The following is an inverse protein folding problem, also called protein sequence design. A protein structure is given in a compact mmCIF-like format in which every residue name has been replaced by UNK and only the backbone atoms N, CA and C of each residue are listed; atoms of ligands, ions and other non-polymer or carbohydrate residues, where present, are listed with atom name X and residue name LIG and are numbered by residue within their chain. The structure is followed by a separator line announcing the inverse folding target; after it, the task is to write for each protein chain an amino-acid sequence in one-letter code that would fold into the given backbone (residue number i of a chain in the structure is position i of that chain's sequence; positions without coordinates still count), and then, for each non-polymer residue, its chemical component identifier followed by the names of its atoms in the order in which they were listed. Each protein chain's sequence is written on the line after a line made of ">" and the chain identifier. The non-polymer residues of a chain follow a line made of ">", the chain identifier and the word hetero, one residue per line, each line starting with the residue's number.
data_IF_176147095216
#
_entry.id   IF_176147095216
#
_cell.length_a   1.000
_cell.length_b   1.000
_cell.length_c   1.000
_cell.angle_alpha   90.00
_cell.angle_beta   90.00
_cell.angle_gamma   90.00
#
_symmetry.space_group_name_H-M   'P 1'
#
loop_
_entity.id
_entity.type
_entity.pdbx_description
1 polymer ?
#
# COMPACT_ATOMS: atom_id res chain seq x y z
N UNK A 1 9.65 42.72 -66.44
CA UNK A 1 9.87 41.54 -65.91
C UNK A 1 11.25 41.33 -64.87
N UNK A 2 10.55 42.03 -64.15
CA UNK A 2 11.47 42.41 -62.20
C UNK A 2 10.23 41.68 -61.32
N UNK A 3 9.25 41.75 -61.51
CA UNK A 3 8.82 40.84 -60.17
C UNK A 3 8.90 39.80 -59.54
N UNK A 4 9.27 38.91 -60.52
CA UNK A 4 9.13 37.42 -60.65
C UNK A 4 10.04 36.77 -59.52
N UNK A 5 11.12 37.43 -59.63
CA UNK A 5 12.46 37.62 -58.57
C UNK A 5 11.86 37.40 -57.17
N UNK A 6 11.25 39.10 -56.97
CA UNK A 6 11.11 39.27 -55.67
C UNK A 6 9.96 38.47 -55.14
N UNK A 7 8.77 38.21 -55.77
CA UNK A 7 7.80 36.95 -55.48
C UNK A 7 8.59 35.56 -54.61
N UNK A 8 9.23 35.10 -55.38
CA UNK A 8 10.22 33.75 -55.28
C UNK A 8 11.04 33.93 -54.31
N UNK A 9 11.76 35.16 -53.55
CA UNK A 9 12.67 35.12 -52.49
C UNK A 9 11.67 35.51 -51.34
N UNK A 10 10.36 36.43 -51.08
CA UNK A 10 9.36 36.39 -50.26
C UNK A 10 8.68 35.17 -49.93
N UNK A 11 8.57 34.33 -51.16
CA UNK A 11 7.85 32.72 -50.61
C UNK A 11 9.24 32.13 -50.16
N UNK A 12 10.62 32.08 -50.45
CA UNK A 12 11.44 31.20 -50.07
C UNK A 12 11.60 31.62 -48.50
N UNK A 13 11.54 32.99 -47.61
CA UNK A 13 11.61 33.56 -47.15
C UNK A 13 10.21 33.07 -45.58
N UNK A 14 9.29 33.17 -46.48
CA UNK A 14 8.25 33.02 -46.16
C UNK A 14 8.40 31.13 -45.36
N UNK A 15 8.20 30.49 -46.44
CA UNK A 15 8.74 29.36 -46.05
C UNK A 15 9.97 28.68 -45.26
N UNK A 16 10.95 29.68 -44.88
CA UNK A 16 12.34 29.33 -44.45
C UNK A 16 11.56 29.85 -42.91
N UNK A 17 10.98 30.87 -42.74
CA UNK A 17 10.87 31.41 -41.52
C UNK A 17 9.57 30.36 -40.94
N UNK A 18 8.39 29.53 -41.23
CA UNK A 18 7.67 28.64 -40.91
C UNK A 18 8.06 27.78 -40.58
N UNK A 19 8.84 27.10 -41.22
CA UNK A 19 9.90 25.61 -41.23
C UNK A 19 10.27 25.90 -39.63
N UNK A 20 11.28 27.61 -39.19
CA UNK A 20 11.81 27.41 -37.97
C UNK A 20 10.69 27.65 -37.34
N UNK A 21 9.66 28.53 -37.14
CA UNK A 21 8.75 28.78 -36.21
C UNK A 21 8.16 27.13 -35.90
N UNK A 22 7.79 26.42 -36.75
CA UNK A 22 7.44 25.14 -36.68
C UNK A 22 8.22 23.98 -35.77
N UNK A 23 9.67 24.43 -36.01
CA UNK A 23 10.67 23.31 -35.24
C UNK A 23 10.80 23.67 -34.17
N UNK A 24 10.71 24.98 -33.78
CA UNK A 24 10.56 26.00 -32.09
C UNK A 24 9.83 25.45 -31.59
N UNK A 25 8.28 25.41 -32.27
CA UNK A 25 7.11 25.17 -31.71
C UNK A 25 7.59 23.29 -31.05
N UNK A 26 7.87 22.77 -32.42
CA UNK A 26 8.31 21.10 -31.82
C UNK A 26 8.88 21.07 -30.35
N UNK A 27 10.04 21.90 -30.32
CA UNK A 27 11.10 21.59 -29.99
C UNK A 27 10.85 22.40 -28.15
N UNK A 28 9.82 23.51 -28.25
CA UNK A 28 9.48 23.81 -27.32
C UNK A 28 8.26 22.66 -26.13
N UNK A 29 7.28 22.08 -27.30
CA UNK A 29 6.56 21.06 -26.81
C UNK A 29 7.13 19.88 -26.11
N UNK A 30 8.20 19.71 -27.26
CA UNK A 30 8.80 18.60 -26.28
C UNK A 30 9.46 18.62 -25.36
N UNK A 31 10.37 20.09 -25.13
CA UNK A 31 10.86 20.24 -23.61
C UNK A 31 10.00 20.79 -22.75
N UNK A 32 9.05 21.41 -23.14
CA UNK A 32 7.76 21.40 -21.93
C UNK A 32 6.71 20.67 -21.73
N UNK A 33 7.05 19.41 -21.86
CA UNK A 33 6.11 18.22 -21.64
C UNK A 33 6.11 18.49 -19.66
N UNK A 34 4.90 18.87 -19.16
CA UNK A 34 5.22 19.00 -17.63
C UNK A 34 4.73 17.88 -17.26
N UNK A 35 4.27 16.70 -17.71
CA UNK A 35 4.62 15.37 -17.05
C UNK A 35 5.55 14.59 -17.39
N UNK A 36 6.89 15.02 -17.72
CA UNK A 36 8.31 14.97 -17.59
C UNK A 36 8.90 15.17 -16.18
N UNK A 37 7.88 16.17 -15.43
CA UNK A 37 8.58 16.60 -13.91
C UNK A 37 8.68 15.75 -12.75
N UNK A 38 9.51 15.69 -12.05
CA UNK A 38 9.50 14.65 -11.19
C UNK A 38 11.09 14.29 -10.69
N UNK A 39 11.05 13.45 -9.65
CA UNK A 39 12.29 12.54 -9.78
C UNK A 39 13.33 12.47 -10.67
N UNK A 40 14.38 12.71 -11.05
CA UNK A 40 15.20 12.07 -12.24
C UNK A 40 15.32 10.31 -11.83
N UNK A 41 15.37 10.31 -10.85
CA UNK A 41 15.85 8.50 -10.78
C UNK A 41 14.68 7.80 -10.73
N UNK A 42 13.53 8.06 -10.43
CA UNK A 42 12.70 7.44 -10.50
C UNK A 42 12.15 7.38 -11.82
N UNK A 43 12.27 8.64 -12.43
CA UNK A 43 12.00 8.91 -13.70
C UNK A 43 12.94 7.49 -14.24
N UNK A 44 14.04 7.42 -14.41
CA UNK A 44 15.09 6.42 -15.16
C UNK A 44 14.65 5.23 -14.73
N UNK A 45 14.58 4.60 -13.97
CA UNK A 45 13.99 3.51 -13.39
C UNK A 45 12.62 2.96 -13.80
N UNK A 46 11.60 3.91 -13.87
CA UNK A 46 10.40 3.74 -14.19
C UNK A 46 10.50 3.50 -15.84
N UNK A 47 11.41 4.36 -16.35
CA UNK A 47 11.54 3.77 -18.29
C UNK A 47 12.24 2.46 -18.11
N UNK A 48 12.85 1.89 -17.27
CA UNK A 48 13.83 0.85 -17.37
C UNK A 48 12.75 -0.48 -17.15
N UNK A 49 11.85 -0.15 -16.55
CA UNK A 49 10.91 -1.25 -16.56
C UNK A 49 9.57 -1.24 -17.18
N UNK A 50 8.89 0.14 -17.26
CA UNK A 50 7.46 0.04 -18.38
C UNK A 50 8.05 -0.05 -20.04
N UNK A 51 9.10 1.18 -20.41
CA UNK A 51 9.32 0.75 -21.48
C UNK A 51 9.19 2.30 -22.50
N UNK A 52 8.27 2.94 -21.39
CA UNK A 52 7.49 4.10 -21.62
C UNK A 52 8.06 5.37 -21.33
N UNK A 53 8.32 6.47 -21.38
CA UNK A 53 8.26 7.93 -20.65
C UNK A 53 7.08 8.60 -20.13
N UNK A 54 5.51 8.15 -20.77
CA UNK A 54 4.30 8.85 -20.87
C UNK A 54 3.82 8.73 -19.31
N UNK A 55 4.62 8.98 -18.88
CA UNK A 55 3.63 9.01 -17.31
C UNK A 55 4.21 10.08 -16.42
N UNK A 56 3.16 10.62 -15.17
CA UNK A 56 3.70 11.60 -14.15
C UNK A 56 4.71 10.74 -12.86
N UNK A 57 5.34 11.72 -12.07
CA UNK A 57 5.78 11.31 -10.85
C UNK A 57 5.16 12.39 -10.45
N UNK A 58 4.90 11.31 -8.81
CA UNK A 58 4.31 12.54 -8.12
C UNK A 58 5.50 13.23 -7.35
N UNK A 59 5.44 14.00 -6.05
CA UNK A 59 6.30 14.36 -5.40
C UNK A 59 6.37 13.25 -4.41
N UNK A 60 7.67 12.99 -3.42
CA UNK A 60 7.43 11.96 -2.59
C UNK A 60 6.19 12.17 -1.45
N UNK A 61 5.01 11.25 -1.75
CA UNK A 61 4.14 10.74 -0.61
C UNK A 61 4.71 10.52 1.37
N UNK A 62 5.86 9.56 0.83
CA UNK A 62 6.32 9.11 2.36
C UNK A 62 8.01 9.18 2.39
N UNK A 63 8.62 10.10 3.19
CA UNK A 63 10.19 9.81 3.47
C UNK A 63 9.97 8.85 4.81
N UNK A 64 10.87 7.34 4.75
CA UNK A 64 11.76 7.34 5.94
C UNK A 64 13.27 7.06 5.43
N UNK A 65 14.10 7.50 6.11
CA UNK A 65 15.58 7.48 6.25
C UNK A 65 15.71 7.46 4.68
N UNK A 66 16.36 6.91 4.22
CA UNK A 66 16.82 6.80 2.30
C UNK A 66 15.78 6.34 1.31
N UNK A 67 14.57 5.57 2.24
CA UNK A 67 13.81 5.22 1.50
C UNK A 67 12.47 6.19 1.13
N UNK A 68 12.40 6.16 -0.09
CA UNK A 68 10.89 7.34 -0.66
C UNK A 68 9.93 6.32 -1.17
N UNK A 69 8.73 6.81 -1.26
CA UNK A 69 7.52 6.16 -2.16
C UNK A 69 6.86 7.43 -2.89
N UNK A 70 6.67 7.11 -4.31
CA UNK A 70 6.38 7.86 -5.17
C UNK A 70 4.91 7.19 -5.42
N UNK A 71 4.05 8.36 -6.50
CA UNK A 71 2.78 7.46 -7.25
C UNK A 71 3.51 8.11 -8.66
N UNK A 72 2.68 6.32 -9.22
CA UNK A 72 3.38 6.67 -11.19
C UNK A 72 1.91 6.67 -11.47
N UNK A 73 1.62 7.59 -12.61
CA UNK A 73 0.44 7.85 -13.24
C UNK A 73 0.17 7.98 -14.61
N UNK A 74 0.04 7.15 -15.79
CA UNK A 74 -0.21 7.26 -17.17
C UNK A 74 -0.65 8.57 -17.28
N UNK A 75 0.11 9.29 -18.64
CA UNK A 75 -0.68 10.41 -18.79
C UNK A 75 -1.61 10.32 -19.96
N UNK A 76 -0.90 9.12 -21.13
CA UNK A 76 -2.21 8.12 -21.60
C UNK A 76 -2.54 7.07 -21.25
N UNK A 77 -3.68 6.97 -21.20
CA UNK A 77 -4.64 5.48 -20.90
C UNK A 77 -4.05 4.31 -21.47
N UNK A 78 -3.47 3.12 -20.69
CA UNK A 78 -2.84 2.22 -21.22
C UNK A 78 -1.20 2.09 -21.86
N UNK A 79 -1.11 3.18 -21.56
CA UNK A 79 0.80 3.60 -21.52
C UNK A 79 1.56 2.56 -20.27
N UNK A 80 0.72 2.90 -18.97
CA UNK A 80 1.09 1.94 -17.96
C UNK A 80 0.38 1.91 -17.08
N UNK A 81 0.19 1.28 -15.93
CA UNK A 81 -0.73 1.30 -14.64
C UNK A 81 -0.45 1.81 -13.98
N UNK A 82 -1.49 2.83 -13.20
CA UNK A 82 -1.01 3.84 -12.07
C UNK A 82 -0.09 2.45 -10.65
N UNK A 83 0.46 2.79 -10.49
CA UNK A 83 1.28 2.16 -9.55
C UNK A 83 2.54 2.77 -8.18
N UNK A 84 2.60 2.22 -7.43
CA UNK A 84 3.87 2.33 -6.20
C UNK A 84 4.62 2.74 -6.79
N UNK A 85 5.69 3.51 -6.19
CA UNK A 85 7.44 2.94 -6.82
C UNK A 85 7.77 3.74 -5.58
N UNK A 86 8.28 2.59 -5.10
CA UNK A 86 9.39 2.10 -3.78
C UNK A 86 10.87 2.57 -3.91
N UNK A 87 11.73 3.38 -3.64
CA UNK A 87 12.86 3.85 -4.33
C UNK A 87 13.85 3.88 -2.59
N UNK A 88 15.03 3.06 -2.30
CA UNK A 88 15.90 2.72 -1.72
C UNK A 88 17.21 3.94 -2.35
N UNK A 89 17.39 5.32 -1.73
CA UNK A 89 18.23 5.74 -2.70
C UNK A 89 17.70 6.06 -3.85
N UNK A 90 18.97 5.99 -4.58
CA UNK A 90 18.42 5.91 -6.51
C UNK A 90 17.88 4.79 -6.72
N UNK A 91 17.87 3.45 -6.16
CA UNK A 91 17.36 2.13 -6.88
C UNK A 91 16.02 2.00 -6.04
N UNK A 92 15.08 2.09 -7.64
CA UNK A 92 14.22 1.78 -7.51
C UNK A 92 13.50 0.21 -6.70
N UNK A 93 13.01 -0.44 -6.25
CA UNK A 93 13.26 -1.67 -5.33
C UNK A 93 11.73 -2.46 -5.47
N UNK A 94 10.37 -1.33 -5.43
CA UNK A 94 9.22 -1.97 -6.28
C UNK A 94 8.88 -0.41 -7.14
N UNK A 95 8.22 -1.32 -8.45
CA UNK A 95 8.06 -0.31 -9.04
C UNK A 95 6.44 -0.59 -10.25
N UNK A 96 6.11 0.17 -11.14
CA UNK A 96 5.09 -0.55 -11.75
C UNK A 96 5.33 -1.67 -12.57
N UNK A 97 4.24 -2.18 -12.90
CA UNK A 97 4.47 -3.62 -13.98
C UNK A 97 4.10 -4.66 -13.45
N UNK A 98 3.31 -4.74 -12.46
CA UNK A 98 3.33 -5.95 -11.19
C UNK A 98 2.42 -5.60 -10.32
N UNK A 99 1.48 -6.62 -10.59
CA UNK A 99 0.84 -6.21 -8.93
C UNK A 99 1.46 -6.98 -8.12
N UNK A 100 2.09 -6.13 -6.90
CA UNK A 100 2.85 -6.52 -6.19
C UNK A 100 2.11 -6.67 -4.66
N UNK A 101 2.13 -8.00 -4.29
CA UNK A 101 1.48 -8.13 -3.12
C UNK A 101 2.20 -7.81 -1.80
N UNK A 102 1.11 -7.75 -1.03
CA UNK A 102 2.02 -7.20 0.52
C UNK A 102 3.09 -8.23 1.08
N UNK A 103 3.55 -9.67 0.67
CA UNK A 103 4.30 -9.91 0.96
C UNK A 103 5.31 -9.84 0.53
N UNK A 104 5.56 -8.71 -0.88
CA UNK A 104 7.07 -8.58 -1.71
C UNK A 104 7.44 -7.26 -0.52
N UNK A 105 6.49 -6.49 -0.23
CA UNK A 105 7.03 -5.24 0.20
C UNK A 105 7.94 -5.67 1.47
N UNK A 106 7.43 -6.87 2.13
CA UNK A 106 8.17 -7.44 3.62
C UNK A 106 9.48 -8.12 3.06
N UNK A 107 9.33 -9.14 2.20
CA UNK A 107 10.80 -9.41 1.75
C UNK A 107 11.58 -8.42 1.01
N UNK A 108 11.19 -7.11 0.48
CA UNK A 108 12.16 -6.60 0.18
C UNK A 108 12.55 -5.71 1.27
N UNK A 109 12.51 -5.71 2.67
CA UNK A 109 12.47 -4.96 3.89
C UNK A 109 11.85 -3.20 4.03
N UNK A 110 10.61 -3.29 2.99
CA UNK A 110 10.26 -2.12 2.90
C UNK A 110 9.82 -1.07 4.13
N UNK A 111 10.56 -0.36 5.18
CA UNK A 111 9.79 0.29 6.14
C UNK A 111 8.36 0.17 6.52
N UNK A 112 7.65 -0.16 7.31
CA UNK A 112 6.52 -0.22 7.89
C UNK A 112 5.52 0.84 7.63
N UNK A 113 6.12 2.25 7.59
CA UNK A 113 5.34 3.77 7.30
C UNK A 113 4.96 3.76 6.13
N UNK A 114 5.55 3.13 4.92
CA UNK A 114 5.79 3.31 3.54
C UNK A 114 4.40 1.98 3.28
N UNK A 115 4.33 0.29 3.92
CA UNK A 115 3.98 -0.27 3.75
C UNK A 115 2.36 -0.03 4.20
N UNK A 116 2.18 0.41 5.32
CA UNK A 116 1.26 0.93 5.98
C UNK A 116 0.43 2.05 5.08
N UNK A 117 1.37 3.50 4.50
CA UNK A 117 0.30 4.20 3.68
C UNK A 117 0.06 3.77 1.91
N UNK A 118 0.74 2.42 1.57
CA UNK A 118 0.12 1.75 0.98
C UNK A 118 -1.33 1.32 0.55
N UNK A 119 -1.47 0.21 1.86
CA UNK A 119 -2.35 -1.43 2.52
C UNK A 119 -3.15 -0.78 3.72
N UNK A 120 -2.65 0.10 4.05
CA UNK A 120 -3.89 1.15 4.93
C UNK A 120 -3.92 -0.53 5.97
N UNK A 121 -4.84 -0.51 6.26
CA UNK A 121 -6.01 -1.90 6.95
C UNK A 121 -6.04 -2.88 6.80
N UNK A 122 -5.21 -3.12 5.27
CA UNK A 122 -5.12 -4.53 4.47
C UNK A 122 -3.73 -5.40 5.36
N UNK A 123 -2.71 -4.18 5.79
CA UNK A 123 -1.52 -4.86 6.37
C UNK A 123 -1.76 -5.44 8.24
N UNK A 124 -3.22 -4.79 8.67
CA UNK A 124 -3.64 -5.56 10.04
C UNK A 124 -4.05 -7.17 9.69
N UNK A 125 -5.27 -7.23 8.49
CA UNK A 125 -5.51 -8.10 7.83
C UNK A 125 -4.39 -9.48 7.59
N UNK A 126 -3.60 -8.82 7.11
CA UNK A 126 -2.47 -9.67 6.96
C UNK A 126 -1.64 -10.33 7.87
N UNK A 127 -1.87 -9.61 8.58
CA UNK A 127 -1.03 -9.90 10.47
C UNK A 127 -1.74 -11.32 10.21
N UNK A 128 -3.31 -11.24 10.47
CA UNK A 128 -4.08 -12.12 10.87
C UNK A 128 -3.74 -13.37 10.25
N UNK A 129 -4.04 -12.94 9.06
CA UNK A 129 -4.02 -14.31 8.22
C UNK A 129 -2.89 -15.55 8.01
N UNK A 130 -1.50 -14.46 8.16
CA UNK A 130 -0.56 -14.78 8.26
C UNK A 130 -0.27 -16.03 9.36
N UNK A 131 -0.77 -15.33 11.10
CA UNK A 131 -0.78 -16.31 11.62
C UNK A 131 -2.02 -17.18 11.50
N UNK A 132 -2.90 -17.31 11.43
CA UNK A 132 -4.19 -18.18 11.31
C UNK A 132 -3.56 -19.43 10.34
N UNK A 133 -3.05 -19.15 9.01
CA UNK A 133 -2.15 -19.90 8.18
C UNK A 133 -0.88 -20.94 9.01
N UNK A 134 -0.07 -19.96 9.82
CA UNK A 134 1.16 -20.52 10.71
C UNK A 134 0.27 -21.83 11.47
N UNK A 135 -0.94 -21.43 12.68
CA UNK A 135 -1.23 -21.99 13.30
C UNK A 135 -2.61 -22.76 13.12
N UNK A 136 -3.06 -22.63 11.93
CA UNK A 136 -4.44 -23.58 11.55
C UNK A 136 -5.73 -23.10 12.12
N UNK A 137 -6.02 -21.87 13.39
CA UNK A 137 -6.60 -21.88 14.00
C UNK A 137 -8.12 -20.47 14.14
N UNK A 138 -7.97 -20.06 13.32
CA UNK A 138 -9.09 -19.08 12.61
C UNK A 138 -9.43 -18.52 11.49
N UNK A 139 -10.58 -18.53 11.35
CA UNK A 139 -10.75 -17.72 10.32
C UNK A 139 -10.97 -15.72 10.42
N UNK A 140 -10.57 -15.12 9.98
CA UNK A 140 -10.67 -13.67 9.62
C UNK A 140 -12.04 -13.38 10.00
N UNK A 141 -13.21 -14.23 9.42
CA UNK A 141 -14.61 -14.18 9.43
C UNK A 141 -14.94 -13.54 10.54
N UNK A 142 -14.32 -14.04 11.66
CA UNK A 142 -14.63 -13.65 12.85
C UNK A 142 -14.13 -12.89 13.54
N UNK A 143 -12.47 -12.93 13.06
CA UNK A 143 -12.26 -11.34 13.79
C UNK A 143 -11.95 -10.35 13.31
N UNK A 144 -12.13 -10.13 11.90
CA UNK A 144 -12.41 -8.73 11.20
C UNK A 144 -13.97 -8.53 11.86
N UNK A 145 -15.05 -8.44 12.15
CA UNK A 145 -16.28 -7.51 12.55
C UNK A 145 -15.88 -7.75 14.28
N UNK A 146 -15.30 -7.98 14.85
CA UNK A 146 -14.88 -7.87 16.30
C UNK A 146 -14.13 -6.46 16.03
N UNK A 147 -12.60 -6.73 15.81
CA UNK A 147 -11.76 -5.49 15.89
C UNK A 147 -12.73 -3.86 14.87
N UNK A 148 -13.32 -3.79 14.17
CA UNK A 148 -13.96 -3.27 13.45
C UNK A 148 -14.87 -2.58 14.12
N UNK A 149 -15.94 -3.30 15.25
CA UNK A 149 -17.11 -2.62 16.45
C UNK A 149 -15.82 -2.20 17.19
N UNK A 150 -14.60 -2.51 17.80
CA UNK A 150 -13.63 -1.90 18.78
C UNK A 150 -13.67 -0.46 18.00
N UNK A 151 -12.96 -0.98 16.69
CA UNK A 151 -12.05 0.56 16.36
C UNK A 151 -13.54 1.63 16.29
N UNK A 152 -14.83 1.14 15.52
CA UNK A 152 -16.00 2.30 15.85
C UNK A 152 -16.00 2.40 17.27
N UNK A 153 -16.28 1.64 18.38
CA UNK A 153 -16.36 2.26 19.42
C UNK A 153 -15.48 3.06 19.96
N UNK A 154 -14.46 2.69 19.87
CA UNK A 154 -13.21 3.83 20.30
C UNK A 154 -13.10 5.09 18.97
N UNK A 155 -13.55 4.71 17.83
CA UNK A 155 -13.34 6.00 16.99
C UNK A 155 -11.95 6.10 16.11
N UNK A 156 -11.41 4.76 15.87
CA UNK A 156 -9.88 4.64 15.29
C UNK A 156 -9.96 4.14 14.09
N UNK A 157 -8.81 4.25 13.48
CA UNK A 157 -8.98 4.14 11.89
C UNK A 157 -8.17 2.88 11.60
N UNK A 158 -8.46 1.65 11.45
CA UNK A 158 -7.87 0.22 11.38
C UNK A 158 -6.58 0.62 11.21
N UNK A 159 -6.27 1.39 10.26
CA UNK A 159 -4.47 1.70 9.39
C UNK A 159 -3.75 2.21 10.79
N UNK A 160 -4.15 2.36 12.03
CA UNK A 160 -3.46 2.94 12.89
C UNK A 160 -3.48 1.97 14.00
N UNK A 161 -3.87 0.55 13.72
CA UNK A 161 -4.45 -0.69 14.76
C UNK A 161 -3.33 -1.38 14.56
N UNK A 162 -2.28 -1.85 15.22
CA UNK A 162 -0.92 -2.93 15.33
C UNK A 162 -0.52 -3.79 15.75
N UNK A 163 -1.01 -5.27 15.09
CA UNK A 163 -0.87 -6.58 15.86
C UNK A 163 0.39 -6.96 15.99
N UNK A 164 0.97 -7.17 17.65
CA UNK A 164 2.03 -7.70 17.85
C UNK A 164 1.78 -9.13 17.76
N UNK A 165 2.59 -9.59 16.81
CA UNK A 165 2.66 -11.18 16.73
C UNK A 165 3.46 -11.90 17.65
N UNK A 166 4.70 -11.42 18.08
CA UNK A 166 5.35 -11.86 19.11
C UNK A 166 4.53 -11.87 20.75
N UNK A 167 3.49 -11.11 20.69
CA UNK A 167 3.07 -11.46 22.07
C UNK A 167 1.97 -12.36 22.06
N UNK A 168 1.62 -13.41 21.60
CA UNK A 168 0.56 -14.33 21.09
C UNK A 168 1.25 -15.62 22.12
N UNK A 169 0.16 -15.80 22.96
CA UNK A 169 0.35 -16.94 23.74
C UNK A 169 -1.01 -17.78 23.63
N UNK A 170 -0.88 -19.13 23.06
CA UNK A 170 -1.75 -20.02 22.75
C UNK A 170 -1.50 -20.89 24.03
N UNK A 171 -2.73 -21.22 24.92
CA UNK A 171 -3.34 -22.13 25.99
C UNK A 171 -3.78 -23.23 25.65
N UNK A 172 -3.63 -24.47 25.70
CA UNK A 172 -4.42 -25.67 25.58
C UNK A 172 -5.34 -26.28 26.55
N UNK A 173 -6.23 -26.01 26.80
CA UNK A 173 -6.72 -26.84 28.41
C UNK A 173 -7.04 -28.18 27.63
N UNK A 174 -6.76 -29.24 28.50
CA UNK A 174 -7.10 -30.56 28.29
C UNK A 174 -6.90 -31.09 26.75
N UNK A 175 -5.46 -30.79 26.24
CA UNK A 175 -5.36 -31.45 25.24
C UNK A 175 -5.41 -33.07 24.94
N UNK A 176 -6.35 -33.76 26.32
CA UNK A 176 -6.80 -34.92 25.59
C UNK A 176 -8.03 -35.55 25.93
N UNK A 177 -8.72 -34.35 26.33
CA UNK A 177 -9.91 -34.58 26.95
C UNK A 177 -11.47 -34.67 26.08
N UNK A 178 -12.52 -34.46 25.96
CA UNK A 178 -13.66 -34.65 25.30
C UNK A 178 -14.17 -32.90 25.21
N UNK A 179 -13.54 -32.16 26.08
CA UNK A 179 -14.03 -30.37 26.39
C UNK A 179 -12.45 -29.76 26.62
N UNK A 180 -11.47 -30.30 24.75
CA UNK A 180 -10.56 -29.14 24.63
C UNK A 180 -11.23 -27.61 24.03
N UNK A 181 -10.27 -26.83 24.87
CA UNK A 181 -10.56 -25.47 24.48
C UNK A 181 -9.06 -24.99 24.31
N UNK A 182 -9.20 -24.20 23.10
CA UNK A 182 -7.96 -23.80 22.78
C UNK A 182 -8.09 -21.95 22.64
N UNK A 183 -7.00 -21.55 23.86
CA UNK A 183 -7.39 -20.15 24.14
C UNK A 183 -6.18 -19.43 23.56
N UNK A 184 -6.56 -18.07 22.40
CA UNK A 184 -4.99 -17.91 21.69
C UNK A 184 -5.46 -16.27 22.27
N UNK A 185 -4.58 -15.60 23.14
CA UNK A 185 -4.47 -13.72 23.24
C UNK A 185 -3.27 -13.47 22.02
N UNK A 186 -3.90 -12.25 21.94
CA UNK A 186 -3.16 -11.28 21.17
C UNK A 186 -3.10 -10.12 21.69
N UNK A 187 -1.87 -9.20 22.17
CA UNK A 187 -1.79 -7.86 22.12
C UNK A 187 -1.78 -7.26 20.75
N UNK A 188 -2.45 -6.08 20.78
CA UNK A 188 -2.27 -5.35 20.06
C UNK A 188 -2.28 -3.84 20.30
N UNK A 189 -1.35 -2.68 20.27
CA UNK A 189 -1.39 -1.75 20.01
C UNK A 189 -2.11 -0.45 19.29
N UNK A 190 -2.40 0.62 19.57
CA UNK A 190 -3.50 1.43 18.98
C UNK A 190 -2.21 2.86 18.26
N UNK A 191 -1.33 2.94 17.29
CA UNK A 191 -0.20 4.06 17.05
C UNK A 191 -0.32 5.27 18.16
N UNK A 192 -1.60 5.75 18.24
CA UNK A 192 -1.79 7.08 18.29
C UNK A 192 -1.12 7.28 20.06
N UNK A 193 -1.89 6.33 20.83
CA UNK A 193 -1.71 6.58 22.17
C UNK A 193 -0.78 5.61 22.83
N UNK A 194 0.02 4.46 22.34
CA UNK A 194 0.43 3.24 22.45
C UNK A 194 -0.71 2.39 24.18
N UNK A 195 -1.56 2.59 23.56
CA UNK A 195 -2.39 1.73 23.95
C UNK A 195 -3.17 0.59 24.19
N UNK A 196 -2.47 -0.68 24.78
CA UNK A 196 -2.80 -1.82 24.47
C UNK A 196 -4.00 -2.26 24.89
N UNK A 197 -4.57 -2.93 23.90
CA UNK A 197 -5.74 -3.97 24.07
C UNK A 197 -5.05 -5.69 23.87
N UNK A 198 -6.02 -6.61 24.55
CA UNK A 198 -5.85 -7.47 24.38
C UNK A 198 -7.09 -8.31 23.77
N UNK A 199 -6.93 -8.82 22.51
CA UNK A 199 -8.02 -9.59 22.06
C UNK A 199 -7.38 -11.28 22.34
N UNK A 200 -8.87 -12.15 22.72
CA UNK A 200 -9.03 -13.22 23.75
C UNK A 200 -9.88 -13.87 22.31
N UNK A 201 -9.24 -15.24 22.03
CA UNK A 201 -10.28 -16.28 21.06
C UNK A 201 -10.23 -17.06 21.78
N UNK A 202 -11.20 -17.95 22.25
CA UNK A 202 -11.44 -19.26 22.55
C UNK A 202 -12.19 -19.69 21.69
N UNK A 203 -11.65 -20.90 21.64
CA UNK A 203 -12.45 -21.89 20.43
C UNK A 203 -12.60 -23.28 21.46
N UNK A 204 -13.73 -23.52 21.51
CA UNK A 204 -14.08 -24.65 21.88
C UNK A 204 -14.59 -25.40 20.93
N UNK A 205 -13.45 -26.68 20.88
CA UNK A 205 -14.00 -27.36 20.00
C UNK A 205 -14.66 -28.50 20.08
N UNK A 206 -14.70 -28.59 21.09
CA UNK A 206 -15.97 -30.24 20.77
C UNK A 206 -17.44 -29.54 20.62
N UNK A 207 -17.75 -28.72 20.94
CA UNK A 207 -18.82 -27.54 20.61
C UNK A 207 -19.33 -26.54 19.41
N UNK A 208 -18.10 -26.55 18.78
CA UNK A 208 -17.94 -26.01 17.33
C UNK A 208 -18.46 -24.41 18.10
N UNK A 209 -18.11 -24.04 19.14
CA UNK A 209 -18.32 -22.60 19.41
C UNK A 209 -16.73 -21.58 19.53
N UNK A 210 -16.92 -20.51 19.14
CA UNK A 210 -15.83 -19.69 18.88
C UNK A 210 -16.29 -18.32 20.19
N UNK A 211 -15.73 -17.74 20.98
CA UNK A 211 -16.13 -16.48 21.98
C UNK A 211 -14.54 -16.15 21.25
N UNK A 212 -15.08 -14.65 21.32
CA UNK A 212 -13.89 -13.24 21.22
C UNK A 212 -14.25 -12.17 21.99
N UNK A 213 -13.49 -11.80 22.73
CA UNK A 213 -13.50 -10.78 23.68
C UNK A 213 -12.25 -10.12 23.18
N UNK A 214 -12.40 -9.20 23.53
CA UNK A 214 -11.47 -7.41 23.55
C UNK A 214 -11.51 -7.02 24.59
N UNK A 215 -10.90 -6.36 25.49
CA UNK A 215 -9.98 -6.03 26.59
C UNK A 215 -9.34 -4.79 26.74
N UNK A 216 -9.58 -3.95 27.05
CA UNK A 216 -8.38 -2.69 27.45
C UNK A 216 -7.55 -3.03 28.66
N UNK A 217 -6.56 -2.62 28.79
CA UNK A 217 -5.68 -2.32 29.69
C UNK A 217 -5.90 -2.46 31.40
N UNK A 218 -7.06 -1.93 31.09
CA UNK A 218 -7.81 -1.72 32.61
C UNK A 218 -8.74 -3.38 32.79
N UNK A 219 -9.00 -4.19 31.88
CA UNK A 219 -9.35 -5.07 31.84
C UNK A 219 -11.22 -5.05 31.30
N UNK A 220 -11.21 -3.97 30.93
CA UNK A 220 -13.01 -3.47 30.53
C UNK A 220 -12.53 -4.23 29.00
N UNK A 221 -13.60 -4.72 28.97
CA UNK A 221 -14.49 -5.65 27.90
C UNK A 221 -15.05 -4.86 27.05
N UNK A 222 -14.34 -4.42 25.84
CA UNK A 222 -14.36 -3.55 24.51
C UNK A 222 -15.82 -4.40 23.72
N UNK A 223 -15.18 -5.37 23.51
CA UNK A 223 -15.93 -6.11 22.66
C UNK A 223 -16.15 -7.78 23.17
N UNK A 224 -17.58 -8.47 23.31
CA UNK A 224 -17.44 -10.06 23.58
C UNK A 224 -18.83 -10.56 22.52
N UNK A 225 -18.18 -11.24 22.07
CA UNK A 225 -19.25 -12.36 20.88
C UNK A 225 -18.82 -13.74 20.81
N UNK A 226 -19.98 -14.45 21.01
CA UNK A 226 -19.93 -15.70 20.84
C UNK A 226 -19.94 -16.10 19.34
N UNK A 227 -20.14 -16.75 18.49
CA UNK A 227 -20.26 -17.57 17.30
C UNK A 227 -19.99 -18.61 17.55
N UNK A 228 -20.82 -19.65 16.69
CA UNK A 228 -21.31 -20.76 16.50
C UNK A 228 -20.40 -21.04 15.26
N UNK A 229 -19.31 -22.38 15.21
CA UNK A 229 -18.11 -22.15 14.11
C UNK A 229 -19.42 -23.67 13.34
N UNK A 230 -19.66 -23.14 12.23
CA UNK A 230 -20.41 -24.27 11.27
C UNK A 230 -18.96 -24.99 10.89
#
# INVERSE_FOLDING_TARGET
>A
MFDDSRKRRLIALGVGVGFVVIVMIVAIVNIAKPWRSGDPAVRKAVVAVSGTEDFTVSKPLVTDGEWKLYWIDPVTKGACESAPAVMKGDRMVIGPGTDVPLDDFYKADVPDKIVRYIFKDDVLWYGFETYGREHGRYSLNYIKPAIQAMAMKLNIRLDRVSLDLNSIKDDVNDPKGVNRTEISRFNFTINSNKTKYILTVTNFTTINKLTINIDDESGQTLFNKTFNAS
#
